data_IF_295572125732
#
_entry.id   IF_295572125732
#
_cell.length_a   1.000
_cell.length_b   1.000
_cell.length_c   1.000
_cell.angle_alpha   90.00
_cell.angle_beta   90.00
_cell.angle_gamma   90.00
#
_symmetry.space_group_name_H-M   'P 1'
#
loop_
_entity.id
_entity.type
_entity.pdbx_description
1 polymer ?
#
# COMPACT_ATOMS: atom_id res chain seq x y z
N UNK A 1 -11.11 53.78 33.41
CA UNK A 1 -11.16 52.88 31.63
C UNK A 1 -10.51 51.61 32.08
N UNK A 2 -11.20 50.59 32.02
CA UNK A 2 -10.96 49.03 32.02
C UNK A 2 -10.07 48.90 30.73
N UNK A 3 -8.20 48.27 30.92
CA UNK A 3 -7.34 48.03 30.37
C UNK A 3 -7.61 47.11 29.27
N UNK A 4 -7.79 47.22 28.06
CA UNK A 4 -8.46 46.20 27.00
C UNK A 4 -7.19 45.44 26.83
N UNK A 5 -7.52 44.38 27.66
CA UNK A 5 -6.33 43.35 27.86
C UNK A 5 -6.40 42.55 26.75
N UNK A 6 -5.12 42.49 25.60
CA UNK A 6 -5.19 42.00 24.20
C UNK A 6 -5.75 40.36 24.57
N UNK A 7 -6.38 40.28 23.90
CA UNK A 7 -7.12 38.22 23.67
C UNK A 7 -5.29 38.09 23.03
N UNK A 8 -5.69 36.81 23.80
CA UNK A 8 -3.91 36.06 22.95
C UNK A 8 -4.03 35.55 21.82
N UNK A 9 -3.19 35.68 21.23
CA UNK A 9 -2.95 35.22 19.71
C UNK A 9 -3.86 33.87 19.50
N UNK A 10 -5.20 33.80 19.02
CA UNK A 10 -5.10 32.53 18.40
C UNK A 10 -4.36 31.49 17.85
N UNK A 11 -4.26 30.28 17.83
CA UNK A 11 -3.46 29.27 17.37
C UNK A 11 -2.98 28.92 15.93
N UNK A 12 -4.07 29.86 15.06
CA UNK A 12 -4.02 29.81 13.80
C UNK A 12 -2.64 31.16 13.65
N UNK A 13 -3.07 32.43 14.35
CA UNK A 13 -2.21 33.47 14.13
C UNK A 13 -0.48 33.26 14.62
N UNK A 14 -0.74 31.91 15.42
CA UNK A 14 1.35 31.50 15.49
C UNK A 14 1.80 30.72 14.94
N UNK A 15 0.98 30.29 13.63
CA UNK A 15 1.36 29.66 12.59
C UNK A 15 2.07 30.54 11.52
N UNK A 16 2.99 30.07 10.95
CA UNK A 16 3.26 30.99 9.46
C UNK A 16 2.44 30.99 8.71
N UNK A 17 2.64 32.44 8.13
CA UNK A 17 2.26 33.23 7.26
C UNK A 17 1.53 31.95 6.04
N UNK A 18 0.33 31.70 5.55
CA UNK A 18 0.11 30.67 4.52
C UNK A 18 0.38 29.58 4.86
N UNK A 19 0.80 29.10 6.13
CA UNK A 19 0.44 27.34 6.42
C UNK A 19 -1.08 27.24 7.24
N UNK A 20 -1.48 25.91 6.42
CA UNK A 20 -2.94 25.91 6.67
C UNK A 20 -2.51 24.55 7.88
N UNK A 21 -3.46 24.51 8.78
CA UNK A 21 -3.76 23.37 9.77
C UNK A 21 -4.84 22.28 10.11
N UNK A 22 -4.59 21.22 10.10
CA UNK A 22 -5.95 20.44 9.73
C UNK A 22 -5.74 19.53 11.22
N UNK A 23 -6.63 19.49 11.96
CA UNK A 23 -6.77 19.15 13.40
C UNK A 23 -8.48 18.53 14.09
N UNK A 24 -8.73 17.52 14.10
CA UNK A 24 -9.54 16.83 15.08
C UNK A 24 -10.01 15.81 14.09
N UNK A 25 -10.97 14.69 14.59
CA UNK A 25 -11.07 13.84 13.45
C UNK A 25 -11.38 13.62 12.34
N UNK A 26 -12.47 14.48 11.84
CA UNK A 26 -13.23 14.71 10.88
C UNK A 26 -12.28 15.31 10.04
N UNK A 27 -11.56 16.03 10.35
CA UNK A 27 -10.61 16.82 9.24
C UNK A 27 -9.16 16.63 8.94
N UNK A 28 -8.87 15.56 9.76
CA UNK A 28 -7.65 14.99 9.58
C UNK A 28 -7.67 13.17 9.74
N UNK A 29 -8.19 13.20 10.33
CA UNK A 29 -8.15 11.24 10.40
C UNK A 29 -9.18 11.18 8.81
N UNK A 30 -10.38 11.51 8.60
CA UNK A 30 -11.02 10.86 7.35
C UNK A 30 -10.64 11.25 6.49
N UNK A 31 -9.91 12.50 6.28
CA UNK A 31 -9.21 13.20 5.20
C UNK A 31 -8.30 12.04 4.43
N UNK A 32 -7.26 11.91 5.58
CA UNK A 32 -6.60 10.74 5.44
C UNK A 32 -6.51 9.41 5.46
N UNK A 33 -7.18 8.74 5.48
CA UNK A 33 -8.17 7.94 5.61
C UNK A 33 -8.56 7.91 3.82
N UNK A 34 -9.57 9.12 3.54
CA UNK A 34 -9.91 9.27 1.82
C UNK A 34 -9.09 8.75 1.06
N UNK A 35 -7.85 10.03 1.14
CA UNK A 35 -7.06 9.76 0.15
C UNK A 35 -6.22 8.60 0.38
N UNK A 36 -5.74 7.88 1.24
CA UNK A 36 -5.19 6.26 1.29
C UNK A 36 -6.03 5.52 0.04
N UNK A 37 -7.63 5.62 0.75
CA UNK A 37 -8.88 4.53 -0.14
C UNK A 37 -8.85 4.86 -1.49
N UNK A 38 -8.47 6.13 -1.94
CA UNK A 38 -8.68 6.36 -3.02
C UNK A 38 -7.26 6.11 -4.37
N UNK A 39 -6.23 5.62 -3.50
CA UNK A 39 -4.81 5.49 -3.86
C UNK A 39 -4.81 3.62 -3.92
N UNK A 40 -5.34 3.27 -2.89
CA UNK A 40 -5.97 1.89 -2.89
C UNK A 40 -6.66 1.49 -4.03
N UNK A 41 -7.59 2.06 -4.46
CA UNK A 41 -8.84 1.87 -5.74
C UNK A 41 -8.10 2.20 -6.75
N UNK A 42 -6.69 2.66 -7.14
CA UNK A 42 -6.57 2.71 -8.02
C UNK A 42 -5.76 1.77 -8.42
N UNK A 43 -4.82 1.37 -7.41
CA UNK A 43 -4.09 -0.22 -7.69
C UNK A 43 -4.65 -1.23 -7.63
N UNK A 44 -5.66 -1.55 -7.04
CA UNK A 44 -6.71 -2.50 -6.90
C UNK A 44 -6.95 -3.29 -8.40
N UNK A 45 -7.45 -2.07 -8.92
CA UNK A 45 -7.81 -2.85 -10.38
C UNK A 45 -6.72 -3.49 -11.25
N UNK A 46 -5.28 -3.35 -10.54
CA UNK A 46 -4.35 -3.68 -11.28
C UNK A 46 -3.87 -5.08 -10.41
N UNK A 47 -4.65 -5.42 -9.74
CA UNK A 47 -4.19 -6.90 -8.79
C UNK A 47 -4.73 -8.12 -9.52
N UNK A 48 -4.10 -9.05 -9.55
CA UNK A 48 -3.92 -10.32 -9.93
C UNK A 48 -3.95 -10.94 -11.39
N UNK A 49 -4.12 -11.91 -11.87
CA UNK A 49 -4.00 -12.44 -13.57
C UNK A 49 -5.16 -11.75 -14.36
N UNK A 50 -6.12 -10.64 -13.92
CA UNK A 50 -7.10 -10.41 -14.44
C UNK A 50 -6.81 -8.75 -14.47
N UNK A 51 -4.83 -8.15 -13.62
CA UNK A 51 -5.28 -6.86 -13.09
C UNK A 51 -5.07 -6.26 -14.83
N UNK A 52 -5.58 -5.18 -14.62
CA UNK A 52 -5.78 -3.71 -15.86
C UNK A 52 -4.36 -3.07 -15.90
N UNK A 53 -3.81 -2.69 -16.82
CA UNK A 53 -2.71 -1.96 -16.86
C UNK A 53 -2.76 -0.62 -16.46
N UNK A 54 -2.11 0.09 -16.02
CA UNK A 54 -2.30 1.57 -15.89
C UNK A 54 -1.22 2.34 -17.06
N UNK A 55 -1.95 3.51 -18.03
CA UNK A 55 -1.13 4.01 -18.66
C UNK A 55 -0.95 5.72 -17.90
N UNK A 56 0.98 5.60 -17.50
CA UNK A 56 1.08 6.84 -16.49
C UNK A 56 2.00 7.52 -17.19
N UNK A 57 1.85 8.84 -17.86
CA UNK A 57 2.44 9.80 -17.88
C UNK A 57 2.94 10.42 -17.27
N UNK A 58 4.45 10.32 -17.08
CA UNK A 58 5.29 10.98 -16.18
C UNK A 58 5.60 12.82 -16.55
N UNK A 59 5.87 13.63 -15.96
CA UNK A 59 6.45 15.06 -15.61
C UNK A 59 7.44 14.97 -17.30
N UNK A 60 8.36 14.23 -17.84
CA UNK A 60 8.72 13.94 -18.70
C UNK A 60 8.47 13.33 -19.89
N UNK A 61 7.01 13.31 -19.66
CA UNK A 61 5.94 12.97 -20.70
C UNK A 61 6.61 11.10 -21.63
N UNK A 62 7.17 10.93 -20.65
CA UNK A 62 7.61 9.24 -20.62
C UNK A 62 6.22 8.47 -20.67
N UNK A 63 5.87 7.77 -21.16
CA UNK A 63 4.74 6.84 -21.45
C UNK A 63 5.06 5.11 -20.41
N UNK A 64 4.62 5.01 -19.52
CA UNK A 64 4.53 4.18 -18.69
C UNK A 64 3.06 3.28 -18.71
N UNK A 65 3.26 1.44 -19.32
CA UNK A 65 1.87 1.09 -19.42
C UNK A 65 2.21 -0.44 -18.69
N UNK A 66 1.96 -0.34 -17.31
CA UNK A 66 2.31 -1.01 -16.28
C UNK A 66 0.76 -1.47 -15.19
N UNK A 67 1.09 -2.62 -14.71
CA UNK A 67 -0.11 -3.57 -13.97
C UNK A 67 1.02 -3.44 -12.34
N UNK A 68 1.91 -3.16 -12.62
CA UNK A 68 3.08 -2.96 -11.41
C UNK A 68 2.78 -1.84 -10.35
N UNK A 69 1.98 -2.24 -9.10
CA UNK A 69 1.62 -1.31 -8.18
C UNK A 69 2.73 -0.47 -7.45
N UNK A 70 4.32 -0.65 -7.59
CA UNK A 70 5.04 -0.24 -7.08
C UNK A 70 5.90 1.32 -8.58
N UNK A 71 5.71 0.65 -9.59
CA UNK A 71 6.07 1.45 -10.43
C UNK A 71 5.27 2.30 -10.89
N UNK A 72 3.73 2.11 -10.78
CA UNK A 72 2.59 3.09 -10.53
C UNK A 72 3.32 4.08 -9.76
N UNK A 73 3.18 3.63 -8.64
CA UNK A 73 2.81 4.59 -7.20
C UNK A 73 4.36 5.54 -7.45
N UNK A 74 5.49 4.78 -8.36
CA UNK A 74 6.89 5.64 -8.39
C UNK A 74 6.78 6.76 -9.46
N UNK A 75 6.37 6.26 -10.60
CA UNK A 75 5.76 7.58 -11.48
C UNK A 75 4.80 8.58 -11.26
N UNK A 76 3.55 8.48 -10.23
CA UNK A 76 2.65 9.03 -9.91
C UNK A 76 3.06 10.48 -9.02
N UNK A 77 2.98 11.69 -8.78
CA UNK A 77 2.55 12.49 -8.14
C UNK A 77 2.02 12.36 -6.70
N UNK A 78 2.50 11.54 -5.85
CA UNK A 78 1.46 11.48 -4.78
C UNK A 78 2.24 13.12 -3.55
N UNK A 79 1.10 13.63 -3.56
CA UNK A 79 1.18 14.67 -2.48
C UNK A 79 1.01 15.27 -1.50
N UNK A 80 -0.12 13.81 -0.85
CA UNK A 80 -0.91 13.73 0.28
C UNK A 80 0.09 12.99 1.06
N UNK A 81 0.33 13.53 2.36
CA UNK A 81 1.39 12.87 3.49
C UNK A 81 0.44 11.99 4.06
N UNK A 82 -0.36 11.36 4.36
CA UNK A 82 -1.19 10.15 4.52
C UNK A 82 -0.56 9.18 3.45
N UNK A 83 -1.23 9.37 1.99
CA UNK A 83 -0.89 8.35 1.13
C UNK A 83 0.90 8.28 1.33
N UNK A 84 1.48 9.10 1.41
CA UNK A 84 3.35 8.80 0.81
C UNK A 84 3.56 7.72 2.28
N UNK A 85 2.62 7.69 3.14
CA UNK A 85 3.10 6.57 4.53
C UNK A 85 2.66 5.27 3.47
N UNK A 86 1.65 4.89 2.95
CA UNK A 86 1.04 3.93 2.36
C UNK A 86 2.72 3.48 0.82
N UNK A 87 2.52 4.30 -0.11
CA UNK A 87 3.67 4.52 -0.66
C UNK A 87 5.22 4.02 -0.41
N UNK A 88 5.16 4.83 1.06
CA UNK A 88 6.72 3.83 1.64
C UNK A 88 6.77 2.73 1.73
N UNK A 89 5.27 2.17 2.76
CA UNK A 89 5.66 0.73 3.10
C UNK A 89 5.43 0.03 2.03
N UNK A 90 5.05 -0.01 0.63
CA UNK A 90 4.98 -0.61 -0.74
C UNK A 90 6.12 -0.52 -1.44
N UNK A 91 6.84 0.45 -0.94
CA UNK A 91 7.95 0.60 -1.82
C UNK A 91 8.64 0.13 -0.97
N UNK A 92 9.16 -0.69 0.82
CA UNK A 92 9.82 -1.56 1.42
C UNK A 92 9.44 -2.97 1.49
N UNK A 93 8.02 -2.77 0.88
CA UNK A 93 7.63 -4.60 0.53
C UNK A 93 8.56 -5.64 -1.02
N UNK A 94 8.56 -4.23 -1.90
CA UNK A 94 9.12 -4.19 -2.94
C UNK A 94 10.79 -4.64 -3.25
N UNK A 95 11.38 -3.73 -2.02
CA UNK A 95 12.82 -4.16 -1.86
C UNK A 95 12.94 -5.46 -1.07
N UNK A 96 12.14 -5.96 -0.26
CA UNK A 96 12.61 -7.12 0.94
C UNK A 96 12.24 -8.65 -0.27
N UNK A 97 11.22 -8.09 -0.75
CA UNK A 97 10.64 -9.17 -1.45
C UNK A 97 10.54 -9.10 -3.09
N UNK A 98 9.97 -8.02 -3.34
CA UNK A 98 9.49 -7.95 -5.12
C UNK A 98 8.51 -7.87 -5.73
N UNK A 99 7.78 -8.86 -4.59
CA UNK A 99 6.34 -9.30 -4.56
C UNK A 99 5.36 -8.70 -3.67
N UNK A 100 4.12 -8.50 -3.92
CA UNK A 100 2.81 -8.39 -3.20
C UNK A 100 2.30 -6.86 -3.40
N UNK A 101 3.77 -6.20 -3.57
CA UNK A 101 3.12 -4.84 -3.40
C UNK A 101 2.31 -4.00 -2.97
N UNK A 102 1.06 -4.79 -4.33
CA UNK A 102 -0.29 -4.18 -4.30
C UNK A 102 -1.18 -4.85 -3.39
N UNK A 103 -0.79 -6.09 -3.06
CA UNK A 103 -1.51 -6.40 -1.75
C UNK A 103 -1.73 -5.71 -0.32
N UNK A 104 -0.37 -5.01 -0.04
CA UNK A 104 0.29 -3.90 0.98
C UNK A 104 -0.81 -3.16 0.77
N UNK A 105 -0.67 -2.46 -0.60
CA UNK A 105 -1.70 -1.27 -0.94
C UNK A 105 -3.32 -1.02 -0.52
N UNK A 106 -4.31 -2.17 -1.13
CA UNK A 106 -5.18 -2.81 -1.26
C UNK A 106 -5.92 -2.87 0.52
N UNK A 107 -4.67 -3.71 1.28
CA UNK A 107 -4.57 -4.55 2.51
C UNK A 107 -4.81 -3.19 3.41
N UNK A 108 -3.78 -2.68 3.36
CA UNK A 108 -3.72 -0.68 3.91
C UNK A 108 -4.95 -0.13 4.01
N UNK A 109 -5.89 0.31 2.67
CA UNK A 109 -6.86 1.06 2.20
C UNK A 109 -7.92 0.18 2.79
N UNK A 110 -7.91 -1.30 3.23
CA UNK A 110 -9.58 -1.57 3.54
C UNK A 110 -9.16 -1.47 5.06
N UNK A 111 -8.15 -1.42 5.65
CA UNK A 111 -7.50 -1.51 7.18
C UNK A 111 -8.30 -0.14 7.45
N UNK A 112 -8.00 1.20 6.80
CA UNK A 112 -8.46 2.35 6.88
C UNK A 112 -9.70 2.57 6.86
N UNK A 113 -10.27 1.80 6.04
CA UNK A 113 -11.75 2.02 5.58
C UNK A 113 -12.80 1.38 6.80
N UNK A 114 -12.42 0.04 7.54
CA UNK A 114 -12.93 -0.30 8.53
C UNK A 114 -12.33 0.65 9.41
N UNK A 115 -11.31 1.14 9.69
CA UNK A 115 -11.12 1.43 10.87
C UNK A 115 -12.06 3.04 11.25
N UNK A 116 -12.35 3.83 9.73
CA UNK A 116 -13.02 4.85 9.92
C UNK A 116 -14.99 4.70 10.44
N UNK A 117 -14.86 3.03 9.99
CA UNK A 117 -16.57 2.62 10.25
C UNK A 117 -16.54 2.82 11.94
N UNK A 118 -15.49 1.81 12.42
CA UNK A 118 -15.61 2.07 13.76
C UNK A 118 -15.62 3.15 14.53
N UNK A 119 -14.11 4.20 14.39
CA UNK A 119 -14.07 5.16 14.66
C UNK A 119 -15.80 6.36 14.63
N UNK A 120 -16.91 5.99 13.50
CA UNK A 120 -18.17 6.39 13.85
C UNK A 120 -18.93 5.88 14.80
N UNK A 121 -18.84 4.61 15.09
CA UNK A 121 -19.42 4.43 16.30
C UNK A 121 -19.08 5.25 17.52
N UNK A 122 -17.94 5.53 17.17
CA UNK A 122 -17.60 6.37 18.83
C UNK A 122 -16.71 5.17 19.71
N UNK A 123 -15.63 4.31 18.85
CA UNK A 123 -14.62 3.88 19.40
C UNK A 123 -13.44 4.59 19.96
N UNK A 124 -12.38 4.80 20.12
CA UNK A 124 -11.17 5.18 20.76
C UNK A 124 -9.97 5.17 19.05
N UNK A 125 -9.33 6.24 18.96
CA UNK A 125 -8.16 5.41 17.56
C UNK A 125 -6.98 4.57 18.25
N UNK A 126 -7.21 4.91 19.84
CA UNK A 126 -5.95 4.13 20.63
C UNK A 126 -6.37 2.76 20.68
N UNK A 127 -7.53 2.37 20.89
CA UNK A 127 -8.35 0.64 20.88
C UNK A 127 -8.18 0.47 19.49
N UNK A 128 -9.15 1.12 18.85
CA UNK A 128 -8.55 0.47 17.24
C UNK A 128 -6.96 0.19 16.56
N UNK A 129 -6.17 0.76 17.03
CA UNK A 129 -4.93 0.48 16.89
C UNK A 129 -4.20 -0.59 17.85
N UNK A 130 -4.25 -0.29 19.12
CA UNK A 130 -4.31 -1.99 20.25
C UNK A 130 -5.17 -2.98 19.29
N UNK A 131 -6.66 -3.20 19.24
CA UNK A 131 -7.04 -3.96 18.48
C UNK A 131 -6.24 -4.44 17.09
N UNK A 132 -5.76 -3.98 16.20
CA UNK A 132 -4.97 -4.20 15.25
C UNK A 132 -3.54 -4.78 15.31
N UNK A 133 -2.96 -3.98 16.28
CA UNK A 133 -1.60 -4.69 16.72
C UNK A 133 -2.03 -6.13 17.64
N UNK A 134 -2.64 -6.42 17.94
CA UNK A 134 -2.90 -7.41 18.51
C UNK A 134 -3.39 -8.74 17.38
N UNK A 135 -4.65 -8.25 16.82
CA UNK A 135 -4.55 -8.73 15.32
C UNK A 135 -3.65 -9.58 14.28
N UNK A 136 -2.48 -8.21 14.03
CA UNK A 136 -1.22 -8.51 13.40
C UNK A 136 -0.87 -9.51 13.78
N UNK A 137 -0.46 -9.26 14.88
CA UNK A 137 0.18 -10.76 15.90
C UNK A 137 -0.16 -12.03 15.85
N UNK A 138 -1.34 -12.10 16.49
CA UNK A 138 -1.96 -13.33 16.07
C UNK A 138 -2.06 -13.86 14.62
N UNK A 139 -2.06 -13.22 13.48
CA UNK A 139 -2.62 -13.53 12.17
C UNK A 139 -0.55 -13.97 11.79
N UNK A 140 0.48 -12.94 12.52
CA UNK A 140 1.62 -13.84 12.42
C UNK A 140 1.85 -15.16 13.01
N UNK A 141 1.27 -15.67 13.76
CA UNK A 141 1.37 -16.54 14.45
C UNK A 141 0.53 -17.92 13.95
N UNK A 142 -0.48 -17.44 13.18
CA UNK A 142 -1.41 -18.42 12.00
C UNK A 142 -0.87 -18.83 10.59
N UNK A 143 -0.46 -17.47 10.16
CA UNK A 143 0.17 -18.12 8.93
C UNK A 143 1.11 -18.99 8.91
N UNK A 144 2.29 -19.90 9.63
CA UNK A 144 2.99 -20.79 9.08
C UNK A 144 2.48 -21.75 9.55
N UNK A 145 1.11 -21.94 10.41
CA UNK A 145 0.52 -23.20 10.20
C UNK A 145 -0.44 -23.52 9.16
N UNK A 146 -0.71 -22.62 7.83
CA UNK A 146 -1.85 -22.53 7.13
C UNK A 146 -0.19 -22.75 5.82
N UNK A 147 1.01 -23.55 5.80
CA UNK A 147 1.66 -23.50 4.61
C UNK A 147 1.52 -24.75 4.18
N UNK A 148 0.93 -24.71 2.96
CA UNK A 148 0.54 -26.12 1.94
C UNK A 148 1.67 -26.64 1.39
N UNK A 149 3.45 -25.71 0.73
CA UNK A 149 3.97 -26.32 0.64
C UNK A 149 5.26 -25.19 0.47
N UNK A 150 6.34 -26.38 0.33
CA UNK A 150 7.59 -25.41 0.57
C UNK A 150 8.76 -25.71 -0.68
N UNK A 151 9.12 -24.95 -1.50
CA UNK A 151 10.63 -25.51 -2.40
C UNK A 151 11.54 -26.30 -1.53
N UNK A 152 11.42 -27.50 -1.99
CA UNK A 152 13.15 -28.21 -0.97
C UNK A 152 14.22 -28.17 -2.04
N UNK A 153 14.19 -28.12 -3.02
CA UNK A 153 15.35 -27.88 -3.62
C UNK A 153 15.22 -26.73 -4.83
N UNK A 154 15.91 -25.49 -4.79
CA UNK A 154 16.56 -24.41 -5.42
C UNK A 154 16.77 -24.19 -6.54
N UNK A 155 17.21 -25.97 -6.97
CA UNK A 155 18.07 -26.15 -8.19
C UNK A 155 17.23 -27.06 -9.06
N UNK A 156 16.18 -27.38 -8.74
CA UNK A 156 14.99 -28.41 -9.45
C UNK A 156 14.49 -27.22 -9.97
N UNK A 157 14.58 -27.21 -11.43
CA UNK A 157 14.06 -26.47 -12.74
C UNK A 157 12.54 -26.85 -12.30
N UNK A 158 12.20 -28.19 -12.40
CA UNK A 158 10.73 -27.73 -12.37
C UNK A 158 9.62 -27.86 -11.49
N UNK A 159 10.66 -28.08 -10.15
CA UNK A 159 10.07 -27.67 -8.34
C UNK A 159 9.85 -25.49 -8.95
N UNK A 160 11.45 -25.18 -9.19
CA UNK A 160 11.25 -23.75 -9.20
C UNK A 160 10.37 -22.82 -10.26
N UNK A 161 9.96 -23.91 -11.62
CA UNK A 161 9.18 -23.19 -12.24
C UNK A 161 7.85 -23.18 -11.93
N UNK A 162 7.39 -24.66 -11.45
CA UNK A 162 6.21 -24.44 -10.41
C UNK A 162 5.67 -23.18 -9.55
N UNK A 163 6.61 -22.56 -8.64
CA UNK A 163 6.87 -21.40 -7.89
C UNK A 163 6.84 -20.06 -9.25
N UNK A 164 7.37 -20.05 -9.70
CA UNK A 164 7.60 -18.69 -10.72
C UNK A 164 6.29 -18.60 -11.28
N UNK A 165 5.89 -19.74 -11.92
CA UNK A 165 4.61 -19.61 -12.20
C UNK A 165 3.75 -18.83 -11.83
N UNK A 166 3.21 -18.66 -10.51
CA UNK A 166 2.63 -18.26 -9.93
C UNK A 166 2.86 -16.42 -9.90
N UNK A 167 4.15 -16.19 -9.71
CA UNK A 167 4.17 -15.27 -9.75
C UNK A 167 3.89 -14.51 -11.05
N UNK A 168 4.65 -14.97 -12.06
CA UNK A 168 4.88 -14.47 -13.58
C UNK A 168 3.22 -14.36 -13.79
N UNK A 169 2.60 -14.99 -13.59
CA UNK A 169 1.14 -15.54 -13.21
C UNK A 169 -0.17 -13.99 -13.29
N UNK A 170 0.76 -13.33 -12.36
CA UNK A 170 -0.58 -12.13 -12.24
C UNK A 170 0.11 -10.68 -12.92
N UNK A 171 1.33 -11.04 -13.92
CA UNK A 171 1.75 -9.64 -14.44
C UNK A 171 1.97 -9.61 -15.30
N UNK A 172 2.25 -11.20 -16.13
CA UNK A 172 2.37 -11.45 -17.55
C UNK A 172 1.18 -12.68 -18.11
N UNK A 173 -0.06 -12.63 -17.98
CA UNK A 173 -1.11 -13.54 -18.50
C UNK A 173 -0.80 -14.07 -20.24
N UNK A 174 -1.22 -15.67 -20.07
CA UNK A 174 -0.84 -16.17 -21.42
C UNK A 174 0.30 -16.85 -21.69
N UNK A 175 1.41 -15.77 -21.18
CA UNK A 175 2.90 -16.74 -21.17
C UNK A 175 3.73 -17.16 -20.27
N UNK A 176 3.16 -17.25 -18.97
CA UNK A 176 3.44 -17.58 -17.92
C UNK A 176 4.80 -19.11 -17.66
N UNK A 177 3.96 -19.68 -18.37
CA UNK A 177 4.59 -21.44 -18.30
C UNK A 177 6.03 -21.06 -18.96
N UNK A 178 5.79 -20.73 -20.02
CA UNK A 178 7.34 -20.40 -21.19
C UNK A 178 7.93 -19.37 -20.34
N UNK A 179 7.47 -18.44 -19.72
CA UNK A 179 8.57 -17.49 -18.77
C UNK A 179 9.46 -18.14 -17.64
N UNK A 180 8.50 -18.52 -16.84
CA UNK A 180 9.16 -19.27 -15.82
C UNK A 180 9.87 -20.36 -16.16
N UNK A 181 9.62 -20.88 -17.35
CA UNK A 181 10.46 -22.15 -17.53
C UNK A 181 11.97 -21.34 -17.83
N UNK A 182 11.65 -20.60 -18.93
CA UNK A 182 13.15 -19.51 -19.28
C UNK A 182 14.19 -19.15 -17.94
N UNK A 183 13.61 -18.46 -16.99
CA UNK A 183 13.83 -17.94 -16.11
C UNK A 183 14.56 -18.87 -14.87
N UNK A 184 13.69 -19.78 -14.89
CA UNK A 184 14.47 -21.13 -14.05
C UNK A 184 15.86 -21.79 -14.85
N UNK A 185 15.55 -22.45 -15.98
CA UNK A 185 16.37 -22.35 -16.36
C UNK A 185 17.84 -21.28 -16.49
N UNK A 186 17.75 -19.96 -16.43
CA UNK A 186 18.74 -19.00 -16.84
C UNK A 186 19.31 -18.76 -15.40
N UNK A 187 18.39 -19.20 -13.97
CA UNK A 187 18.84 -19.48 -12.71
C UNK A 187 19.52 -20.82 -11.95
N UNK A 188 19.36 -21.81 -12.76
CA UNK A 188 19.72 -23.30 -12.58
C UNK A 188 21.16 -23.32 -13.16
N UNK A 189 21.65 -22.36 -14.17
CA UNK A 189 23.38 -22.78 -14.28
C UNK A 189 24.27 -21.83 -13.65
#
# INVERSE_FOLDING_TARGET
>A
MALHVPKAPGFAQMLKEGAKHFSGLEEAVYRNIQACKELAQTTRTAYGPNGMNKMVINHLEKLFVTNDAATILRELEVQHPAAKMIVMASHMQEQEVGDGTNFVLVFAGALLELAEELLRIGLSVSEVIEGYEIACRKAHEILPDLVCCSAKNLRDIDEVSSLLHTSIMSKQYGNEVFLAKLIAQACGE
#
